data_IF_724437719286
#
_entry.id   IF_724437719286
#
_cell.length_a   1.000
_cell.length_b   1.000
_cell.length_c   1.000
_cell.angle_alpha   90.00
_cell.angle_beta   90.00
_cell.angle_gamma   90.00
#
_symmetry.space_group_name_H-M   'P 1'
#
loop_
_entity.id
_entity.type
_entity.pdbx_description
1 polymer ?
#
# COMPACT_ATOMS: atom_id res chain seq x y z
N UNK A 1 6.12 18.57 -17.17
CA UNK A 1 5.47 17.56 -17.80
C UNK A 1 5.73 16.72 -18.54
N UNK A 2 5.36 15.58 -18.11
CA UNK A 2 6.12 14.06 -18.57
C UNK A 2 4.87 13.69 -19.68
N UNK A 3 5.84 13.49 -21.23
CA UNK A 3 5.29 13.78 -22.69
C UNK A 3 5.56 11.78 -22.63
N UNK A 4 4.46 11.37 -22.64
CA UNK A 4 3.94 9.81 -22.17
C UNK A 4 3.34 9.49 -23.70
N UNK A 5 4.02 9.21 -25.15
CA UNK A 5 3.81 8.92 -26.31
C UNK A 5 3.45 7.79 -26.72
N UNK A 6 3.77 6.82 -25.72
CA UNK A 6 3.53 5.05 -25.96
C UNK A 6 3.00 4.51 -24.89
N UNK A 7 2.84 4.89 -23.60
CA UNK A 7 2.32 3.94 -22.89
C UNK A 7 0.88 3.75 -22.85
N UNK A 8 0.77 2.33 -23.14
CA UNK A 8 -0.83 2.41 -23.32
C UNK A 8 -1.87 2.02 -21.93
N UNK A 9 -1.63 1.75 -21.19
CA UNK A 9 -1.93 0.89 -20.04
C UNK A 9 -0.99 0.91 -18.79
N UNK A 10 -1.11 1.62 -17.70
CA UNK A 10 0.04 1.86 -16.52
C UNK A 10 -1.35 1.12 -15.14
N UNK A 11 -0.53 0.11 -14.78
CA UNK A 11 -1.48 -0.76 -13.62
C UNK A 11 -0.19 -0.65 -12.47
N UNK A 12 -1.54 -0.42 -11.04
CA UNK A 12 -0.91 -0.25 -10.30
C UNK A 12 -1.62 -1.45 -9.40
N UNK A 13 -0.99 -2.62 -9.14
CA UNK A 13 -1.36 -3.91 -8.01
C UNK A 13 -1.30 -3.93 -7.18
N UNK A 14 0.48 -3.46 -6.96
CA UNK A 14 1.01 -4.02 -5.87
C UNK A 14 1.70 -2.78 -4.73
N UNK A 15 1.73 -2.81 -4.03
CA UNK A 15 2.07 -1.66 -3.13
C UNK A 15 3.37 -2.43 -2.15
N UNK A 16 4.65 -1.89 -1.62
CA UNK A 16 5.24 -2.42 -0.25
C UNK A 16 5.68 -0.92 0.44
N UNK A 17 5.38 -1.35 1.79
CA UNK A 17 5.65 0.19 2.61
C UNK A 17 6.61 -0.27 3.93
N UNK A 18 7.33 0.39 4.10
CA UNK A 18 8.32 -0.08 5.60
C UNK A 18 7.58 1.40 6.26
N UNK A 19 7.21 0.83 7.66
CA UNK A 19 6.59 1.19 8.67
C UNK A 19 7.46 1.13 9.51
N UNK A 20 7.90 2.28 10.28
CA UNK A 20 9.20 2.39 11.63
C UNK A 20 8.29 3.03 12.75
N UNK A 21 8.49 2.63 13.76
CA UNK A 21 8.32 3.40 14.95
C UNK A 21 9.48 4.33 15.64
N UNK A 22 9.22 5.22 16.79
CA UNK A 22 10.34 5.56 17.33
C UNK A 22 10.88 4.21 18.37
N UNK A 23 10.51 3.46 18.36
CA UNK A 23 11.26 2.18 19.81
C UNK A 23 11.56 1.32 18.77
N UNK A 24 11.73 1.40 17.67
CA UNK A 24 12.55 0.38 16.86
C UNK A 24 11.52 -0.41 16.17
N UNK A 25 10.47 -0.54 16.56
CA UNK A 25 9.18 -1.37 15.66
C UNK A 25 9.35 -1.50 14.08
N UNK A 26 9.43 -2.50 13.35
CA UNK A 26 9.09 -2.33 11.98
C UNK A 26 8.38 -3.35 11.39
N UNK A 27 8.08 -3.07 10.22
CA UNK A 27 7.28 -3.59 9.57
C UNK A 27 6.98 -3.38 8.36
N UNK A 28 6.95 -4.18 7.54
CA UNK A 28 6.72 -4.37 6.14
C UNK A 28 4.69 -4.57 5.71
N UNK A 29 4.58 -3.47 5.34
CA UNK A 29 3.14 -3.72 4.90
C UNK A 29 3.07 -3.92 3.12
N UNK A 30 2.66 -5.09 2.85
CA UNK A 30 2.63 -5.50 1.69
C UNK A 30 0.65 -5.14 1.04
N UNK A 31 1.17 -4.44 -0.04
CA UNK A 31 -0.75 -4.22 -0.52
C UNK A 31 -1.18 -5.24 -1.61
N UNK A 32 -1.74 -6.18 -2.25
CA UNK A 32 -1.93 -5.72 -3.34
C UNK A 32 -3.73 -5.65 -3.53
N UNK A 33 -3.76 -4.99 -4.14
CA UNK A 33 -5.11 -4.23 -4.75
C UNK A 33 -5.93 -4.89 -5.65
N UNK A 34 -5.30 -6.28 -6.74
CA UNK A 34 -5.65 -6.74 -7.51
C UNK A 34 -6.58 -7.98 -6.75
N UNK A 35 -6.50 -8.12 -5.99
CA UNK A 35 -6.86 -9.50 -4.13
C UNK A 35 -7.64 -8.59 -3.77
N UNK A 36 -7.13 -7.62 -3.26
CA UNK A 36 -8.18 -6.38 -1.85
C UNK A 36 -7.49 -7.02 -0.40
N UNK A 37 -6.46 -7.31 -1.05
CA UNK A 37 -5.75 -8.32 0.14
C UNK A 37 -4.37 -7.31 0.80
N UNK A 38 -3.86 -8.08 2.27
CA UNK A 38 -2.74 -7.07 2.42
C UNK A 38 -2.36 -8.20 3.73
N UNK A 39 -1.04 -8.26 3.67
CA UNK A 39 0.34 -8.76 4.25
C UNK A 39 0.95 -8.03 5.37
N UNK A 40 1.05 -8.33 6.47
CA UNK A 40 2.18 -7.92 7.68
C UNK A 40 3.70 -8.68 7.46
N UNK A 41 4.47 -8.36 7.69
CA UNK A 41 5.96 -8.97 7.75
C UNK A 41 6.74 -8.25 9.12
N UNK A 42 7.03 -8.79 10.09
CA UNK A 42 7.84 -8.12 11.28
C UNK A 42 8.99 -8.35 10.58
N UNK A 43 9.96 -6.99 10.78
CA UNK A 43 11.34 -6.89 10.77
C UNK A 43 11.85 -6.99 12.19
N UNK A 44 11.20 -6.68 12.90
CA UNK A 44 11.60 -6.79 14.04
C UNK A 44 11.30 -7.89 14.60
N UNK A 45 12.23 -8.58 15.79
CA UNK A 45 11.71 -9.49 16.46
C UNK A 45 10.39 -9.63 17.59
N UNK A 46 10.55 -7.74 17.67
CA UNK A 46 8.96 -8.32 18.96
C UNK A 46 8.35 -6.89 18.29
N UNK A 47 7.10 -6.46 17.95
CA UNK A 47 6.31 -5.27 17.42
C UNK A 47 5.08 -5.16 17.99
N UNK A 48 4.98 -4.39 18.84
CA UNK A 48 3.75 -4.06 19.67
C UNK A 48 2.74 -4.31 19.03
N UNK A 49 1.35 -4.57 19.58
CA UNK A 49 0.04 -5.18 19.11
C UNK A 49 -0.36 -3.46 18.80
N UNK A 50 -0.28 -2.48 19.14
CA UNK A 50 -0.52 -1.11 18.76
C UNK A 50 -0.06 -0.80 17.48
N UNK A 51 1.14 -0.86 17.49
CA UNK A 51 1.78 -0.36 16.20
C UNK A 51 1.10 -1.65 15.07
N UNK A 52 1.13 -2.81 15.38
CA UNK A 52 0.21 -3.73 14.06
C UNK A 52 -0.75 -2.80 13.77
N UNK A 53 -1.93 -3.10 14.90
CA UNK A 53 -3.05 -2.24 14.61
C UNK A 53 -3.36 -1.19 13.99
N UNK A 54 -2.26 -0.08 14.31
CA UNK A 54 -2.37 1.09 13.41
C UNK A 54 -1.81 0.43 11.72
N UNK A 55 -1.01 -0.35 11.57
CA UNK A 55 -0.63 -0.72 10.09
C UNK A 55 -1.67 -1.47 9.44
N UNK A 56 -2.47 -2.37 10.35
CA UNK A 56 -3.57 -2.54 9.37
C UNK A 56 -5.19 -1.58 9.04
N UNK A 57 -4.63 -1.06 10.18
CA UNK A 57 -5.85 0.69 9.67
C UNK A 57 -5.25 0.99 8.54
N UNK A 58 -3.79 1.29 8.45
CA UNK A 58 -3.67 2.07 7.19
C UNK A 58 -3.95 1.37 6.22
N UNK A 59 -3.74 -0.26 5.81
CA UNK A 59 -3.98 -1.27 5.08
C UNK A 59 -4.95 -0.85 4.67
N UNK A 60 -6.28 -0.90 5.58
CA UNK A 60 -7.57 -0.86 5.12
C UNK A 60 -7.29 0.30 4.31
N UNK A 61 -7.49 1.49 4.74
CA UNK A 61 -7.79 2.56 4.05
C UNK A 61 -6.99 2.50 3.01
N UNK A 62 -5.55 2.05 2.98
CA UNK A 62 -5.24 2.01 1.32
C UNK A 62 -5.94 1.37 0.17
N UNK A 63 -6.61 -0.01 0.96
CA UNK A 63 -7.41 -0.84 -0.03
C UNK A 63 -8.62 0.06 -0.10
N UNK A 64 -9.59 0.42 0.64
CA UNK A 64 -10.54 1.38 0.17
C UNK A 64 -10.56 2.42 -0.37
N UNK A 65 -9.17 3.34 -0.33
CA UNK A 65 -8.71 4.35 -1.22
C UNK A 65 -8.56 4.09 -2.70
N UNK A 66 -8.40 2.75 -3.11
CA UNK A 66 -8.37 2.60 -4.67
C UNK A 66 -9.72 1.80 -5.05
N UNK A 67 -10.37 1.41 -4.04
CA UNK A 67 -11.56 1.91 -4.82
C UNK A 67 -12.37 2.80 -4.65
N UNK A 68 -12.06 3.83 -3.94
CA UNK A 68 -12.57 5.25 -4.28
C UNK A 68 -12.00 5.83 -5.49
N UNK A 69 -10.84 5.60 -6.05
CA UNK A 69 -9.64 6.15 -6.44
C UNK A 69 -9.62 4.86 -7.43
N UNK A 70 -10.42 4.77 -8.55
CA UNK A 70 -10.24 3.68 -9.67
C UNK A 70 -9.08 4.85 -10.66
N UNK A 71 -8.19 4.23 -10.15
CA UNK A 71 -6.68 4.51 -11.37
C UNK A 71 -7.51 3.98 -12.80
N UNK A 72 -8.29 3.29 -12.91
CA UNK A 72 -8.63 3.08 -14.14
C UNK A 72 -9.54 4.07 -14.78
N UNK A 73 -9.99 4.88 -13.67
CA UNK A 73 -11.26 6.07 -14.49
C UNK A 73 -10.55 7.34 -15.07
N UNK A 74 -9.78 7.93 -14.63
CA UNK A 74 -8.73 9.12 -15.34
C UNK A 74 -7.28 8.60 -15.43
N UNK A 75 -6.72 8.39 -16.80
CA UNK A 75 -5.71 8.72 -17.65
C UNK A 75 -6.30 8.93 -18.79
N UNK A 76 -7.89 9.52 -19.42
CA UNK A 76 -7.76 10.00 -20.55
C UNK A 76 -6.71 11.35 -21.04
N UNK A 77 -5.92 10.88 -21.39
CA UNK A 77 -5.40 11.51 -21.75
C UNK A 77 -5.85 11.65 -23.30
#
# INVERSE_FOLDING_TARGET
>A
MIDIKHIKTFIFNHAQYKMSDEKGNEIILKIDYKNNSYSLKNISKTVNKSFRTEARMIARDLLRRKHGINFADKLKI
#
